data_IF_714966688029
#
_entry.id   IF_714966688029
#
_cell.length_a   1.000
_cell.length_b   1.000
_cell.length_c   1.000
_cell.angle_alpha   90.00
_cell.angle_beta   90.00
_cell.angle_gamma   90.00
#
_symmetry.space_group_name_H-M   'P 1'
#
loop_
_entity.id
_entity.type
_entity.pdbx_description
1 polymer ?
#
# COMPACT_ATOMS: atom_id res chain seq x y z
N UNK A 1 -35.69 20.79 -39.83
CA UNK A 1 -34.57 20.76 -38.73
C UNK A 1 -33.53 19.50 -38.64
N UNK A 2 -32.68 19.59 -39.51
CA UNK A 2 -31.64 18.17 -39.57
C UNK A 2 -30.63 18.23 -38.44
N UNK A 3 -30.43 16.86 -38.16
CA UNK A 3 -29.77 16.68 -37.14
C UNK A 3 -28.64 15.92 -37.68
N UNK A 4 -26.89 16.99 -37.28
CA UNK A 4 -25.66 16.14 -37.95
C UNK A 4 -25.79 14.97 -37.04
N UNK A 5 -24.87 14.15 -38.26
CA UNK A 5 -24.59 12.44 -37.49
C UNK A 5 -22.57 13.02 -37.11
N UNK A 6 -22.50 12.35 -36.24
CA UNK A 6 -20.89 12.23 -35.31
C UNK A 6 -19.96 12.08 -36.45
N UNK A 7 -19.25 12.60 -37.08
CA UNK A 7 -17.93 11.73 -37.46
C UNK A 7 -17.29 10.97 -36.98
N UNK A 8 -17.03 10.18 -37.77
CA UNK A 8 -15.91 9.05 -37.09
C UNK A 8 -14.45 9.49 -37.05
N UNK A 9 -13.75 9.67 -35.94
CA UNK A 9 -12.04 9.96 -35.81
C UNK A 9 -11.25 8.97 -36.63
N UNK A 10 -10.75 8.97 -37.28
CA UNK A 10 -9.51 8.17 -37.94
C UNK A 10 -8.69 7.50 -36.95
N UNK A 11 -8.66 5.96 -36.79
CA UNK A 11 -7.50 5.35 -35.96
C UNK A 11 -6.30 4.99 -36.26
N UNK A 12 -5.32 5.60 -35.58
CA UNK A 12 -3.89 5.29 -35.89
C UNK A 12 -3.47 4.36 -35.41
N UNK A 13 -3.22 3.47 -36.37
CA UNK A 13 -2.44 2.33 -36.10
C UNK A 13 -0.98 2.08 -35.98
N UNK A 14 -0.51 2.43 -34.61
CA UNK A 14 0.81 1.82 -34.54
C UNK A 14 1.86 0.72 -34.58
N UNK A 15 2.46 0.68 -35.55
CA UNK A 15 2.79 -0.41 -36.40
C UNK A 15 4.14 -0.98 -35.32
N UNK A 16 3.70 -2.02 -34.63
CA UNK A 16 4.55 -2.77 -33.25
C UNK A 16 6.29 -3.10 -34.38
N UNK A 17 7.34 -2.38 -33.83
CA UNK A 17 8.31 -3.05 -34.85
C UNK A 17 9.02 -4.17 -33.88
N UNK A 18 8.53 -5.57 -34.24
CA UNK A 18 9.12 -6.62 -33.55
C UNK A 18 10.72 -7.42 -34.18
N UNK A 19 12.13 -6.29 -33.25
CA UNK A 19 13.45 -6.81 -33.21
C UNK A 19 13.28 -8.07 -32.72
N UNK A 20 13.91 -9.66 -33.69
CA UNK A 20 13.82 -10.44 -33.25
C UNK A 20 15.55 -10.76 -33.43
N UNK A 21 15.88 -11.11 -32.12
CA UNK A 21 17.29 -10.88 -31.79
C UNK A 21 17.46 -12.86 -31.08
N UNK A 22 17.40 -13.44 -32.06
CA UNK A 22 17.86 -15.42 -31.70
C UNK A 22 19.16 -14.49 -31.62
N UNK A 23 19.32 -16.12 -30.39
CA UNK A 23 20.55 -16.07 -29.60
C UNK A 23 20.71 -17.52 -29.66
N UNK A 24 21.91 -18.74 -29.59
CA UNK A 24 21.92 -19.91 -29.77
C UNK A 24 21.83 -20.66 -28.31
N UNK A 25 20.87 -21.73 -28.20
CA UNK A 25 21.34 -22.55 -27.55
C UNK A 25 22.73 -22.92 -26.91
N UNK A 26 22.66 -23.96 -25.43
CA UNK A 26 23.60 -24.33 -25.08
C UNK A 26 22.09 -25.68 -23.92
N UNK A 27 22.12 -26.64 -24.43
CA UNK A 27 21.77 -27.80 -24.06
C UNK A 27 23.13 -28.46 -22.87
N UNK A 28 22.51 -28.46 -21.99
CA UNK A 28 23.56 -29.50 -21.23
C UNK A 28 22.07 -30.42 -19.91
N UNK A 29 22.00 -32.05 -20.74
CA UNK A 29 21.49 -32.91 -19.53
C UNK A 29 22.46 -33.87 -19.21
N UNK A 30 22.59 -33.43 -17.48
CA UNK A 30 23.23 -34.45 -17.10
C UNK A 30 22.12 -34.73 -16.00
N UNK A 31 22.19 -35.87 -15.55
CA UNK A 31 22.13 -37.35 -15.92
C UNK A 31 21.39 -38.57 -14.87
N UNK A 32 20.50 -39.08 -15.40
CA UNK A 32 19.91 -40.07 -14.71
C UNK A 32 20.76 -41.60 -15.12
N UNK A 33 21.40 -42.18 -14.26
CA UNK A 33 21.79 -42.89 -14.36
C UNK A 33 21.53 -43.94 -13.21
N UNK A 34 20.59 -45.23 -14.05
CA UNK A 34 20.51 -46.27 -13.22
C UNK A 34 21.29 -46.74 -13.41
N UNK A 35 21.34 -48.21 -11.71
CA UNK A 35 22.74 -49.13 -11.73
C UNK A 35 21.96 -50.24 -11.54
N UNK A 36 21.91 -51.41 -12.34
CA UNK A 36 21.23 -52.66 -12.01
C UNK A 36 22.66 -53.66 -11.30
N UNK A 37 21.69 -54.37 -10.65
CA UNK A 37 22.48 -55.52 -10.01
C UNK A 37 22.00 -55.53 -8.04
N UNK A 38 21.86 -57.12 -7.34
CA UNK A 38 21.82 -58.14 -8.53
C UNK A 38 20.90 -59.17 -6.94
N UNK A 39 21.09 -60.54 -7.05
CA UNK A 39 20.31 -61.28 -6.93
C UNK A 39 20.23 -61.83 -5.22
N UNK A 40 19.22 -62.21 -4.66
CA UNK A 40 18.78 -63.43 -3.70
C UNK A 40 19.90 -63.28 -2.36
N UNK A 41 19.61 -63.18 -1.26
CA UNK A 41 19.51 -64.62 0.09
C UNK A 41 18.72 -64.00 1.34
N UNK A 42 17.72 -64.55 1.52
CA UNK A 42 17.52 -65.03 3.08
C UNK A 42 18.42 -65.07 3.73
N UNK A 43 18.62 -64.37 5.55
CA UNK A 43 18.61 -64.98 6.13
C UNK A 43 18.67 -64.40 7.51
N UNK A 44 18.06 -64.88 8.52
CA UNK A 44 17.41 -64.44 9.73
C UNK A 44 18.93 -64.13 10.74
N UNK A 45 18.56 -63.07 11.36
CA UNK A 45 19.88 -63.03 12.69
C UNK A 45 19.44 -61.83 12.95
N UNK A 46 19.19 -61.69 14.52
CA UNK A 46 19.11 -60.94 15.82
C UNK A 46 20.30 -60.08 15.94
N UNK A 47 20.78 -59.50 15.95
CA UNK A 47 21.69 -58.39 16.71
C UNK A 47 21.44 -57.36 17.26
N UNK A 48 21.68 -56.52 18.45
CA UNK A 48 21.26 -55.00 18.60
C UNK A 48 22.89 -54.69 18.23
N UNK A 49 22.08 -53.09 17.39
CA UNK A 49 23.20 -52.19 17.22
C UNK A 49 22.25 -50.90 17.82
N UNK A 50 22.57 -49.95 19.06
CA UNK A 50 22.54 -48.91 19.16
C UNK A 50 23.10 -47.94 18.05
N UNK A 51 21.21 -47.57 16.97
CA UNK A 51 21.74 -46.27 16.02
C UNK A 51 21.45 -45.21 17.58
N UNK A 52 22.18 -44.25 17.69
CA UNK A 52 21.64 -42.74 17.53
C UNK A 52 21.71 -42.23 16.44
N UNK A 53 19.98 -41.80 16.65
CA UNK A 53 20.11 -40.86 15.53
C UNK A 53 20.46 -39.13 15.38
N UNK A 54 21.85 -39.11 14.88
CA UNK A 54 22.07 -37.99 14.98
C UNK A 54 21.31 -37.27 13.83
N UNK A 55 20.17 -37.09 14.30
CA UNK A 55 19.27 -36.57 13.32
C UNK A 55 19.99 -34.97 13.55
N UNK A 56 20.63 -34.37 12.80
CA UNK A 56 20.91 -32.95 12.04
C UNK A 56 19.28 -32.54 12.02
N UNK A 57 18.70 -31.93 13.09
CA UNK A 57 17.66 -31.20 13.58
C UNK A 57 17.74 -29.85 12.55
N UNK A 58 17.30 -29.74 10.99
CA UNK A 58 17.62 -28.73 10.37
C UNK A 58 16.97 -27.49 10.77
N UNK A 59 17.13 -26.96 11.45
CA UNK A 59 16.86 -25.76 12.37
C UNK A 59 16.31 -24.69 11.35
N UNK A 60 15.60 -24.94 10.96
CA UNK A 60 14.48 -24.40 9.97
C UNK A 60 14.35 -22.67 10.27
N UNK A 61 15.41 -21.63 9.47
CA UNK A 61 15.32 -20.38 10.34
C UNK A 61 14.19 -19.57 10.75
N UNK A 62 14.04 -19.46 11.77
CA UNK A 62 13.03 -19.01 12.54
C UNK A 62 13.04 -17.27 12.61
N UNK A 63 11.84 -17.26 11.79
CA UNK A 63 11.67 -15.28 11.80
C UNK A 63 10.78 -15.36 12.88
N UNK A 64 10.78 -13.60 13.34
CA UNK A 64 10.22 -13.11 14.60
C UNK A 64 8.69 -13.02 14.06
N UNK A 65 7.66 -13.35 14.36
CA UNK A 65 6.50 -13.57 14.71
C UNK A 65 5.60 -11.79 14.49
N UNK A 66 4.69 -11.90 13.67
CA UNK A 66 4.41 -10.34 12.95
C UNK A 66 3.37 -10.03 14.22
N UNK A 67 3.38 -8.77 14.82
CA UNK A 67 2.74 -8.05 15.56
C UNK A 67 1.67 -7.97 15.41
N UNK A 68 0.76 -7.66 14.41
CA UNK A 68 -0.42 -7.49 14.32
C UNK A 68 -0.96 -8.39 13.28
N UNK A 69 -1.71 -9.38 14.05
CA UNK A 69 -3.04 -9.95 13.06
C UNK A 69 -3.99 -9.60 12.64
N UNK A 70 -4.79 -8.14 12.90
CA UNK A 70 -5.66 -7.75 12.24
C UNK A 70 -5.29 -6.15 12.02
N UNK A 71 -6.22 -5.79 10.77
CA UNK A 71 -6.91 -4.54 10.29
C UNK A 71 -7.74 -3.60 10.85
N UNK A 72 -7.94 -2.37 11.68
CA UNK A 72 -9.19 -1.81 11.70
C UNK A 72 -10.51 -1.94 10.62
N UNK A 73 -11.17 -1.49 10.28
CA UNK A 73 -12.42 -1.29 9.42
C UNK A 73 -11.79 0.17 8.84
N UNK A 74 -11.11 0.38 7.30
CA UNK A 74 -10.77 1.37 7.22
C UNK A 74 -11.74 2.61 7.19
N UNK A 75 -12.88 2.56 7.39
CA UNK A 75 -13.52 3.44 6.65
C UNK A 75 -14.29 3.48 8.19
N UNK A 76 -14.15 3.15 9.31
CA UNK A 76 -14.24 3.51 10.98
C UNK A 76 -12.51 3.90 11.59
N UNK A 77 -11.73 3.99 10.68
CA UNK A 77 -10.57 4.53 11.36
C UNK A 77 -10.42 5.43 11.72
N UNK A 78 -11.54 6.55 11.28
CA UNK A 78 -11.50 7.84 11.23
C UNK A 78 -12.49 8.74 12.05
N UNK A 79 -12.41 8.87 13.40
CA UNK A 79 -13.98 9.52 13.42
C UNK A 79 -14.87 10.52 12.67
N UNK A 80 -16.30 10.45 13.24
CA UNK A 80 -16.96 10.92 12.35
C UNK A 80 -17.35 12.31 12.31
N UNK A 81 -16.60 13.20 13.77
CA UNK A 81 -15.86 14.64 13.83
C UNK A 81 -14.37 14.90 13.07
N UNK A 82 -13.64 13.78 13.08
CA UNK A 82 -12.75 13.98 11.81
C UNK A 82 -13.28 14.09 10.62
N UNK A 83 -13.98 13.10 10.07
CA UNK A 83 -14.35 13.14 8.67
C UNK A 83 -14.95 14.63 8.41
N UNK A 84 -16.05 15.23 8.98
CA UNK A 84 -16.78 16.25 9.06
C UNK A 84 -16.16 17.40 9.05
N UNK A 85 -14.77 17.35 9.83
CA UNK A 85 -13.74 18.59 9.79
C UNK A 85 -12.91 18.54 8.29
N UNK A 86 -12.64 17.41 7.66
CA UNK A 86 -11.85 17.41 7.20
C UNK A 86 -12.02 17.77 5.32
N UNK A 87 -13.44 16.50 5.55
CA UNK A 87 -14.36 16.75 4.54
C UNK A 87 -15.82 17.05 4.41
N UNK A 88 -16.14 18.78 4.36
CA UNK A 88 -16.85 19.19 4.46
C UNK A 88 -17.80 19.29 3.56
N UNK A 89 -18.97 19.02 3.74
CA UNK A 89 -19.78 18.03 2.36
C UNK A 89 -19.85 17.15 1.65
N UNK A 90 -18.89 15.68 2.73
CA UNK A 90 -18.91 14.24 1.90
C UNK A 90 -20.17 14.17 1.43
N UNK A 91 -19.76 13.42 0.30
CA UNK A 91 -20.73 12.81 -0.75
C UNK A 91 -20.79 11.79 0.36
N UNK A 92 -20.57 10.62 0.79
CA UNK A 92 -20.53 9.84 2.12
C UNK A 92 -19.83 10.32 3.19
N UNK A 93 -21.02 10.13 4.19
CA UNK A 93 -20.32 10.48 5.46
C UNK A 93 -19.42 9.24 6.43
N UNK A 94 -19.84 7.72 5.81
CA UNK A 94 -19.53 6.67 6.07
C UNK A 94 -17.98 6.23 5.05
N UNK A 95 -18.11 6.81 3.90
CA UNK A 95 -16.83 7.44 3.36
C UNK A 95 -17.01 5.61 2.27
N UNK A 96 -16.39 5.93 0.98
CA UNK A 96 -16.08 4.61 0.28
C UNK A 96 -15.39 3.55 0.07
N UNK A 97 -15.09 2.22 0.55
CA UNK A 97 -14.51 1.39 0.92
C UNK A 97 -13.92 1.38 -0.43
N UNK A 98 -12.42 0.69 -0.54
CA UNK A 98 -11.96 0.37 -2.10
C UNK A 98 -12.13 -1.14 -1.98
N UNK A 99 -12.44 -1.61 -2.89
CA UNK A 99 -12.63 -3.33 -3.38
C UNK A 99 -10.92 -3.90 -2.91
N UNK A 100 -10.59 -4.98 -2.46
CA UNK A 100 -9.68 -5.54 -2.40
C UNK A 100 -9.87 -7.22 -2.63
N UNK A 101 -9.56 -7.77 -3.07
CA UNK A 101 -9.46 -9.29 -2.39
C UNK A 101 -8.90 -10.23 -1.31
N UNK A 102 -7.79 -9.22 -0.86
CA UNK A 102 -7.15 -9.92 0.42
C UNK A 102 -7.47 -8.14 1.47
N UNK A 103 -9.17 -8.43 1.70
CA UNK A 103 -9.50 -7.67 3.18
C UNK A 103 -8.96 -7.73 4.50
N UNK A 104 -8.32 -9.15 4.61
CA UNK A 104 -7.56 -9.70 5.90
C UNK A 104 -6.42 -8.70 5.72
N UNK A 105 -5.32 -8.76 4.93
CA UNK A 105 -4.15 -7.87 4.99
C UNK A 105 -4.21 -6.35 4.61
N UNK A 106 -4.92 -6.08 3.73
CA UNK A 106 -4.81 -4.24 3.17
C UNK A 106 -6.53 -4.02 3.23
N UNK A 107 -6.57 -2.92 3.17
CA UNK A 107 -7.96 -2.03 2.96
C UNK A 107 -7.99 -0.64 3.13
N UNK A 108 -8.19 -0.09 2.39
CA UNK A 108 -8.62 1.58 2.16
C UNK A 108 -10.23 1.77 1.90
N UNK A 109 -10.23 3.46 2.83
CA UNK A 109 -11.58 4.29 2.58
C UNK A 109 -11.30 5.46 1.99
N UNK A 110 -12.18 6.34 1.27
CA UNK A 110 -12.28 7.46 0.53
C UNK A 110 -13.08 8.19 1.14
N UNK A 111 -13.20 9.52 0.96
CA UNK A 111 -13.94 10.45 1.14
C UNK A 111 -13.77 11.87 0.52
N UNK A 112 -14.47 12.32 -0.02
CA UNK A 112 -14.41 13.16 -1.03
C UNK A 112 -16.13 14.19 -0.96
N UNK A 113 -15.81 15.93 -0.90
CA UNK A 113 -16.54 16.71 -0.53
C UNK A 113 -16.55 18.05 -1.53
N UNK A 114 -17.41 18.84 -1.35
CA UNK A 114 -17.31 20.08 -2.45
C UNK A 114 -18.22 21.27 -1.70
N UNK A 115 -17.74 21.97 -1.24
CA UNK A 115 -18.14 22.97 -0.27
C UNK A 115 -18.94 24.10 -1.26
N UNK A 116 -19.73 24.12 -2.67
CA UNK A 116 -19.83 24.60 -3.25
C UNK A 116 -20.70 26.19 -3.25
N UNK A 117 -20.35 27.28 -3.15
CA UNK A 117 -20.59 28.23 -2.82
C UNK A 117 -21.09 29.54 -4.59
N UNK A 118 -21.12 28.36 -5.46
CA UNK A 118 -21.42 29.28 -7.02
C UNK A 118 -20.12 30.42 -7.03
N UNK A 119 -20.70 31.47 -7.82
CA UNK A 119 -20.16 32.27 -8.15
C UNK A 119 -19.09 32.85 -7.00
N UNK A 120 -19.27 32.86 -5.57
CA UNK A 120 -18.42 32.93 -4.59
C UNK A 120 -17.25 32.09 -4.02
N UNK A 121 -17.09 31.08 -4.95
CA UNK A 121 -15.68 29.87 -5.03
C UNK A 121 -16.47 28.93 -4.37
N UNK A 122 -15.85 28.00 -4.83
CA UNK A 122 -16.11 26.35 -4.09
C UNK A 122 -14.51 25.71 -3.57
N UNK A 123 -14.95 25.08 -2.16
CA UNK A 123 -13.62 24.30 -1.62
C UNK A 123 -13.86 22.82 -2.17
N UNK A 124 -12.98 21.67 -2.78
CA UNK A 124 -13.41 20.96 -2.90
C UNK A 124 -12.28 20.53 -1.38
N UNK A 125 -12.42 18.75 -1.15
CA UNK A 125 -11.34 17.96 -0.08
C UNK A 125 -11.36 16.72 -0.49
N UNK A 126 -10.26 15.94 -0.55
CA UNK A 126 -10.44 14.46 -1.02
C UNK A 126 -9.76 13.74 0.45
N UNK A 127 -9.72 12.77 0.25
CA UNK A 127 -9.22 11.90 2.32
C UNK A 127 -9.42 10.23 1.58
N UNK A 128 -7.64 9.64 1.72
CA UNK A 128 -7.85 8.42 1.84
C UNK A 128 -7.23 8.20 2.43
N UNK A 129 -7.75 7.09 3.48
CA UNK A 129 -6.56 6.33 4.39
C UNK A 129 -6.56 4.50 3.90
N UNK A 130 -5.23 4.23 3.46
CA UNK A 130 -4.78 3.13 3.29
C UNK A 130 -4.21 2.44 4.61
N UNK A 131 -4.09 0.98 4.42
CA UNK A 131 -4.04 0.10 5.68
C UNK A 131 -3.15 -1.28 4.57
N UNK A 132 -1.86 -1.55 5.05
CA UNK A 132 -1.76 -2.82 4.56
C UNK A 132 -0.76 -3.61 5.75
N UNK A 133 -0.88 -5.07 6.14
CA UNK A 133 -0.33 -5.87 7.36
C UNK A 133 0.47 -6.46 6.59
N UNK A 134 1.76 -7.20 6.87
CA UNK A 134 2.74 -7.93 6.92
C UNK A 134 2.78 -8.85 7.61
N UNK A 135 2.31 -10.25 7.51
CA UNK A 135 2.78 -11.38 7.86
C UNK A 135 4.31 -11.56 7.50
N UNK A 136 4.36 -12.56 8.63
CA UNK A 136 6.23 -12.77 8.95
C UNK A 136 6.38 -14.61 8.25
N UNK A 137 7.03 -14.65 7.55
CA UNK A 137 7.27 -15.71 6.67
C UNK A 137 8.73 -16.28 6.20
N UNK A 138 9.21 -17.71 6.79
CA UNK A 138 10.82 -17.93 6.36
C UNK A 138 11.40 -17.59 5.36
N UNK A 139 10.54 -17.49 4.54
CA UNK A 139 11.07 -17.47 2.98
C UNK A 139 11.72 -15.82 2.63
N UNK A 140 10.78 -15.08 3.18
CA UNK A 140 10.10 -13.25 2.61
C UNK A 140 11.08 -12.56 4.34
N UNK A 141 11.11 -12.85 5.13
CA UNK A 141 11.28 -12.51 6.29
C UNK A 141 10.17 -11.96 7.53
N UNK A 142 10.84 -11.53 7.96
CA UNK A 142 9.18 -10.79 9.25
C UNK A 142 8.64 -9.65 9.12
N UNK A 143 7.64 -10.11 9.46
CA UNK A 143 6.10 -8.98 9.11
C UNK A 143 6.94 -7.50 9.16
N UNK A 144 7.48 -6.96 9.88
CA UNK A 144 8.26 -5.36 10.55
C UNK A 144 9.13 -5.39 9.13
N UNK A 145 10.03 -6.16 8.81
CA UNK A 145 10.56 -5.98 7.96
C UNK A 145 10.51 -5.21 6.62
N UNK A 146 9.47 -6.65 6.08
CA UNK A 146 8.64 -6.06 5.11
C UNK A 146 7.79 -5.44 5.30
N UNK A 147 7.30 -4.76 6.50
CA UNK A 147 6.73 -3.16 6.13
C UNK A 147 7.73 -2.12 6.37
N UNK A 148 8.91 -2.22 6.96
CA UNK A 148 9.78 -1.25 7.06
C UNK A 148 10.53 -1.42 5.43
N UNK A 149 10.70 -2.27 4.41
CA UNK A 149 10.61 -2.28 3.02
C UNK A 149 9.57 -1.19 2.57
N UNK A 150 8.34 -1.74 2.43
CA UNK A 150 6.99 -1.14 1.68
C UNK A 150 7.00 0.67 2.73
N UNK A 151 7.56 1.00 3.87
CA UNK A 151 7.21 2.65 4.15
C UNK A 151 8.38 3.21 3.09
N UNK A 152 9.82 2.57 2.99
CA UNK A 152 10.13 3.23 2.06
C UNK A 152 9.73 2.87 0.46
N UNK A 153 9.13 2.32 -0.14
CA UNK A 153 8.95 2.23 -1.38
C UNK A 153 7.85 3.52 -1.26
N UNK A 154 6.93 3.48 -0.42
CA UNK A 154 5.95 4.35 -0.48
C UNK A 154 6.24 5.72 -0.52
N UNK A 155 7.23 6.03 0.27
CA UNK A 155 7.72 7.20 0.53
C UNK A 155 8.66 7.69 -1.03
N UNK A 156 9.35 6.84 -1.68
CA UNK A 156 9.51 6.82 -3.02
C UNK A 156 8.90 6.91 -3.81
N UNK A 157 7.77 6.27 -3.97
CA UNK A 157 6.93 6.85 -4.79
C UNK A 157 6.23 7.72 -5.04
N UNK A 158 5.69 8.40 -3.43
CA UNK A 158 4.63 9.21 -3.40
C UNK A 158 5.44 10.44 -3.43
N UNK A 159 6.91 10.67 -3.37
CA UNK A 159 7.53 11.57 -3.70
C UNK A 159 8.20 11.87 -5.26
N UNK A 160 7.91 10.77 -6.01
CA UNK A 160 7.77 11.08 -7.32
C UNK A 160 6.52 10.69 -8.00
N UNK A 161 5.81 10.79 -7.41
CA UNK A 161 3.84 11.26 -8.05
C UNK A 161 4.39 12.14 -9.09
N UNK A 162 3.49 12.04 -10.36
CA UNK A 162 4.25 12.13 -11.58
C UNK A 162 3.30 13.78 -11.67
N UNK A 163 4.01 13.92 -12.44
CA UNK A 163 3.41 16.00 -12.59
C UNK A 163 3.87 16.44 -10.90
N UNK A 164 4.50 15.94 -10.11
CA UNK A 164 3.96 17.19 -8.65
C UNK A 164 5.39 17.68 -8.96
N UNK A 165 5.07 19.09 -7.85
CA UNK A 165 5.88 20.07 -8.24
C UNK A 165 5.74 20.42 -6.22
N UNK A 166 6.71 21.62 -6.47
CA UNK A 166 7.70 21.57 -4.77
C UNK A 166 7.33 20.54 -4.07
N UNK A 167 7.97 19.69 -4.30
CA UNK A 167 7.86 18.10 -3.27
C UNK A 167 8.86 18.56 -1.97
N UNK A 168 8.09 18.64 -0.37
CA UNK A 168 8.69 18.07 0.47
C UNK A 168 8.54 17.11 0.99
N UNK A 169 9.47 16.54 2.10
CA UNK A 169 9.30 15.57 2.87
C UNK A 169 10.20 15.38 3.80
N UNK A 170 9.09 15.30 5.14
CA UNK A 170 10.06 15.93 6.61
C UNK A 170 9.40 14.59 7.69
N UNK A 171 10.62 13.48 8.01
CA UNK A 171 10.12 13.10 9.00
C UNK A 171 9.06 13.49 9.96
N UNK A 172 8.35 12.84 10.70
CA UNK A 172 7.34 13.04 12.20
C UNK A 172 7.66 12.38 13.24
N UNK A 173 7.14 12.77 14.29
CA UNK A 173 7.66 12.02 15.52
C UNK A 173 5.82 11.48 16.18
N UNK A 174 5.66 10.66 16.60
CA UNK A 174 4.38 10.78 17.39
C UNK A 174 3.13 10.28 16.97
N UNK A 175 3.35 9.50 15.43
CA UNK A 175 2.24 9.15 14.51
C UNK A 175 3.21 7.52 14.24
N UNK A 176 2.87 6.73 14.69
CA UNK A 176 3.36 5.53 14.73
C UNK A 176 5.24 4.88 15.02
N UNK A 177 5.90 4.12 14.88
CA UNK A 177 7.26 3.90 14.99
C UNK A 177 7.67 5.01 14.14
N UNK A 178 7.23 5.21 12.69
CA UNK A 178 8.18 5.89 11.92
C UNK A 178 6.83 6.47 11.29
N UNK A 179 7.32 8.09 10.40
CA UNK A 179 6.17 8.94 9.68
C UNK A 179 7.12 9.76 8.90
N UNK A 180 6.65 9.82 7.70
CA UNK A 180 6.88 10.88 6.50
C UNK A 180 6.02 11.57 6.37
N UNK A 181 5.93 13.29 7.05
CA UNK A 181 4.59 14.04 5.78
C UNK A 181 5.71 14.26 4.65
N UNK A 182 4.75 13.87 3.93
CA UNK A 182 5.36 14.34 2.21
C UNK A 182 4.04 15.47 1.48
N UNK A 183 4.19 16.80 1.24
CA UNK A 183 3.39 17.81 0.45
C UNK A 183 4.09 18.05 -0.88
N UNK A 184 3.04 18.08 -1.64
CA UNK A 184 3.39 18.42 -3.22
C UNK A 184 2.06 19.46 -4.07
N UNK A 185 2.65 19.88 -4.94
CA UNK A 185 1.33 20.15 -5.56
C UNK A 185 1.03 19.77 -7.21
N UNK A 186 -0.46 19.62 -7.00
CA UNK A 186 -0.82 19.31 -8.68
C UNK A 186 -1.35 20.08 -9.81
N UNK A 187 -1.27 20.29 -10.72
CA UNK A 187 -2.36 20.68 -11.59
C UNK A 187 -2.77 19.97 -12.08
N UNK A 188 -4.34 20.07 -12.06
CA UNK A 188 -5.09 18.90 -12.61
C UNK A 188 -6.51 19.59 -12.94
N UNK A 189 -7.08 19.34 -13.48
CA UNK A 189 -8.53 19.85 -13.93
C UNK A 189 -8.73 21.39 -14.16
N UNK A 190 -7.93 21.78 -14.63
CA UNK A 190 -7.38 23.42 -14.48
C UNK A 190 -7.39 24.11 -13.15
N UNK A 191 -7.04 23.19 -12.35
CA UNK A 191 -6.98 23.92 -10.50
C UNK A 191 -5.76 23.70 -10.28
N UNK A 192 -5.25 24.59 -9.04
CA UNK A 192 -3.70 23.77 -8.33
C UNK A 192 -4.63 22.69 -7.55
N UNK A 193 -4.04 22.08 -7.26
CA UNK A 193 -3.90 20.82 -5.89
C UNK A 193 -2.96 21.24 -4.60
N UNK A 194 -3.73 20.85 -3.52
CA UNK A 194 -2.41 21.14 -2.60
C UNK A 194 -2.58 19.51 -1.92
N UNK A 195 -1.54 18.59 -1.88
CA UNK A 195 -1.07 17.48 -1.12
C UNK A 195 -0.78 17.03 0.08
N UNK A 196 -1.15 17.03 1.18
CA UNK A 196 -0.34 16.20 1.87
C UNK A 196 -0.80 14.75 2.46
N UNK A 197 0.19 14.27 2.54
CA UNK A 197 0.21 12.88 2.43
C UNK A 197 1.58 12.11 3.46
N UNK A 198 0.85 11.54 4.70
CA UNK A 198 1.19 10.79 5.52
C UNK A 198 1.60 9.43 5.51
N UNK A 199 2.78 8.91 5.26
CA UNK A 199 3.06 7.54 5.12
C UNK A 199 3.77 7.53 6.72
N UNK A 200 2.97 6.38 7.31
CA UNK A 200 3.74 6.12 8.88
C UNK A 200 3.63 4.11 8.82
N UNK A 201 4.48 3.64 9.69
CA UNK A 201 4.84 2.91 9.88
C UNK A 201 4.47 2.32 11.48
N UNK A 202 3.90 1.21 11.78
CA UNK A 202 3.88 0.57 13.10
C UNK A 202 3.86 -0.78 13.15
N UNK A 203 4.78 -1.62 13.88
CA UNK A 203 5.79 -2.60 13.75
C UNK A 203 5.53 -3.23 12.41
N UNK A 204 4.71 -4.22 11.61
CA UNK A 204 4.11 -5.03 10.75
C UNK A 204 3.01 -4.00 9.94
N UNK A 205 2.83 -3.24 10.08
CA UNK A 205 1.98 -2.50 9.31
C UNK A 205 1.86 -0.89 9.04
N UNK A 206 1.95 -0.54 7.74
CA UNK A 206 1.76 0.84 6.92
C UNK A 206 0.36 1.33 6.88
N UNK A 207 -0.04 2.65 7.09
CA UNK A 207 -1.35 3.17 6.84
C UNK A 207 -0.31 4.35 6.07
N UNK A 208 -1.35 4.80 5.17
CA UNK A 208 -0.86 5.77 4.04
C UNK A 208 -2.33 6.78 4.43
N UNK A 209 -2.29 8.12 4.63
CA UNK A 209 -3.11 9.47 4.55
C UNK A 209 -2.97 10.09 3.31
N UNK A 210 -3.86 10.24 2.36
CA UNK A 210 -3.57 11.01 1.38
C UNK A 210 -4.41 11.95 1.56
N UNK A 211 -4.29 13.44 2.04
CA UNK A 211 -5.37 14.57 2.12
C UNK A 211 -5.04 15.53 1.06
N UNK A 212 -5.77 15.87 0.04
CA UNK A 212 -5.33 16.87 -0.58
C UNK A 212 -6.71 18.17 -1.00
N UNK A 213 -6.48 19.00 -1.58
CA UNK A 213 -8.11 19.87 -1.63
C UNK A 213 -7.29 21.05 -3.20
N UNK A 214 -8.82 21.69 -3.50
CA UNK A 214 -8.55 22.67 -4.58
C UNK A 214 -9.40 23.19 -4.02
N UNK A 215 -8.94 25.05 -4.49
CA UNK A 215 -10.55 25.95 -4.50
C UNK A 215 -10.81 25.51 -6.17
N UNK A 216 -11.76 26.09 -6.62
CA UNK A 216 -12.61 25.88 -7.61
C UNK A 216 -13.13 27.16 -7.90
N UNK A 217 -13.50 27.75 -8.90
CA UNK A 217 -14.83 29.02 -9.36
C UNK A 217 -13.90 30.12 -8.94
N UNK A 218 -12.82 30.50 -9.19
CA UNK A 218 -11.86 31.54 -8.73
C UNK A 218 -11.81 31.78 -7.44
N UNK A 219 -11.90 30.37 -6.57
CA UNK A 219 -11.71 30.28 -5.03
C UNK A 219 -10.24 29.71 -5.28
N UNK A 220 -9.33 30.40 -4.21
CA UNK A 220 -7.97 29.87 -3.89
C UNK A 220 -7.54 28.21 -3.21
N UNK A 221 -6.90 27.74 -3.79
CA UNK A 221 -6.57 26.53 -2.89
C UNK A 221 -6.17 26.70 -1.80
N UNK A 222 -6.74 25.40 -0.90
CA UNK A 222 -6.92 25.38 0.52
C UNK A 222 -4.91 25.77 1.02
N UNK A 223 -4.82 26.08 2.24
CA UNK A 223 -3.45 26.53 2.96
C UNK A 223 -2.94 25.21 3.14
N UNK A 224 -1.79 25.12 2.18
CA UNK A 224 -0.65 24.01 2.76
C UNK A 224 -0.17 23.46 4.28
N UNK A 225 -0.08 24.45 4.81
CA UNK A 225 0.17 24.14 5.85
C UNK A 225 -0.99 23.35 7.62
N UNK A 226 -1.92 24.37 6.62
CA UNK A 226 -3.11 23.69 7.54
C UNK A 226 -3.61 22.20 7.29
N UNK A 227 -3.61 22.14 5.83
CA UNK A 227 -3.52 20.77 4.95
C UNK A 227 -2.62 19.51 5.73
N UNK A 228 -1.45 20.52 5.68
CA UNK A 228 -0.90 18.81 6.55
C UNK A 228 -1.14 19.22 8.33
N UNK A 229 -1.05 20.02 9.03
CA UNK A 229 -1.66 19.32 10.35
C UNK A 229 -2.44 18.80 10.37
N UNK A 230 -3.71 18.82 9.72
CA UNK A 230 -4.97 17.98 9.67
C UNK A 230 -4.50 16.67 9.32
N UNK A 231 -3.77 16.46 8.37
CA UNK A 231 -3.26 15.09 7.70
C UNK A 231 -2.60 14.13 8.65
N UNK A 232 -1.69 14.89 9.34
CA UNK A 232 -0.87 14.13 10.91
C UNK A 232 -2.24 14.29 11.39
N UNK A 233 -2.89 15.25 12.03
CA UNK A 233 -4.01 14.71 12.72
C UNK A 233 -4.40 13.20 12.58
N UNK A 234 -5.12 13.31 11.88
CA UNK A 234 -6.11 12.22 10.82
C UNK A 234 -5.37 11.04 10.94
N UNK A 235 -3.66 10.69 10.54
CA UNK A 235 -3.09 9.93 10.67
C UNK A 235 -2.35 9.08 11.72
N UNK A 236 -2.20 10.14 13.18
CA UNK A 236 -2.24 9.90 14.21
C UNK A 236 -3.67 9.02 14.55
N UNK A 237 -4.90 9.78 14.54
CA UNK A 237 -5.77 8.52 14.94
C UNK A 237 -6.00 7.10 14.03
N UNK A 238 -5.41 7.41 12.70
CA UNK A 238 -5.43 5.82 11.73
C UNK A 238 -4.75 4.95 12.40
N UNK A 239 -3.69 5.49 12.87
CA UNK A 239 -2.51 4.45 13.38
C UNK A 239 -3.00 4.04 14.74
N UNK A 240 -3.61 4.99 15.30
CA UNK A 240 -4.18 4.65 16.72
C UNK A 240 -5.17 3.16 16.17
N UNK A 241 -5.95 3.14 15.48
CA UNK A 241 -7.31 2.12 15.34
C UNK A 241 -6.48 0.99 14.74
N UNK A 242 -5.17 0.86 14.59
CA UNK A 242 -4.30 -0.39 13.96
C UNK A 242 -4.17 -1.02 15.64
N UNK A 243 -3.47 -0.44 16.44
CA UNK A 243 -3.06 -0.91 17.77
C UNK A 243 -4.16 -1.26 18.37
N UNK A 244 -5.22 -0.16 18.25
CA UNK A 244 -6.80 -0.58 19.29
C UNK A 244 -6.95 -2.12 18.50
N UNK A 245 -7.32 -2.04 17.11
CA UNK A 245 -7.49 -3.27 16.40
C UNK A 245 -7.40 -4.72 17.16
N UNK A 246 -5.44 -4.39 17.71
CA UNK A 246 -5.11 -5.36 18.08
C UNK A 246 -5.17 -5.58 19.32
N UNK A 247 -5.70 -5.08 20.47
CA UNK A 247 -5.70 -4.89 21.54
C UNK A 247 -4.54 -4.43 22.22
N UNK A 248 -4.14 -3.29 21.87
CA UNK A 248 -3.24 -2.53 22.15
C UNK A 248 -4.22 -1.23 23.05
N UNK A 249 -3.32 -0.08 24.06
CA UNK A 249 -3.90 1.24 24.18
C UNK A 249 -2.47 1.68 24.00
N UNK A 250 -3.11 3.14 23.34
CA UNK A 250 -1.36 4.49 23.30
C UNK A 250 -1.99 5.01 24.38
#
# INVERSE_FOLDING_TARGET
MHRPAPATAPRTRLARVLACAAVPVMLVAVGCSSDSGGEKKKDSGSSSSAATPSGKQSSSPSVAPAKYAKLPDPCKALSEKTIDNLVPKAKSKSGTAGKSTDVASQGTCSWNGLDDKGVKGSQYRWLDVSFKRYGSDAAIGSGDQRAAKEYARLLASTKAADGAKNVKATPVSGIGDEATAISYDLHKTDEDFKYAVVVARTANAVVVLDYNGAGYQGADAPDAGDLMKDAQSAAKEAVASVVTANGGKQ
#
